data_IF_402833613033
#
_entry.id   IF_402833613033
#
_cell.length_a   1.000
_cell.length_b   1.000
_cell.length_c   1.000
_cell.angle_alpha   90.00
_cell.angle_beta   90.00
_cell.angle_gamma   90.00
#
_symmetry.space_group_name_H-M   'P 1'
#
loop_
_entity.id
_entity.type
_entity.pdbx_description
1 polymer ?
#
# COMPACT_ATOMS: atom_id res chain seq x y z
N UNK A 1 -21.18 -14.81 3.45
CA UNK A 1 -20.45 -14.30 4.80
C UNK A 1 -18.87 -14.43 5.28
N UNK A 2 -18.48 -15.34 4.84
CA UNK A 2 -16.51 -15.46 5.34
C UNK A 2 -16.35 -14.01 4.37
N UNK A 3 -16.23 -13.81 3.53
CA UNK A 3 -15.68 -12.75 3.33
C UNK A 3 -16.11 -10.56 3.73
N UNK A 4 -17.17 -11.10 4.20
CA UNK A 4 -17.95 -10.03 5.51
C UNK A 4 -17.28 -9.52 6.49
N UNK A 5 -17.16 -11.22 7.12
CA UNK A 5 -16.72 -11.06 8.56
C UNK A 5 -15.51 -10.73 8.36
N UNK A 6 -14.07 -11.27 7.04
CA UNK A 6 -13.02 -11.06 7.13
C UNK A 6 -12.84 -9.31 6.65
N UNK A 7 -13.34 -8.98 5.90
CA UNK A 7 -13.76 -7.73 6.01
C UNK A 7 -13.74 -6.68 7.05
N UNK A 8 -14.67 -7.12 8.22
CA UNK A 8 -15.20 -6.29 9.03
C UNK A 8 -14.02 -6.59 10.75
N UNK A 9 -13.00 -7.77 10.58
CA UNK A 9 -12.10 -8.31 11.10
C UNK A 9 -10.79 -6.99 10.43
N UNK A 10 -10.59 -6.90 9.13
CA UNK A 10 -9.48 -6.21 8.78
C UNK A 10 -9.97 -5.01 9.14
N UNK A 11 -10.38 -4.35 8.72
CA UNK A 11 -11.04 -2.60 9.19
C UNK A 11 -11.13 -2.56 10.58
N UNK A 12 -11.81 -3.44 11.48
CA UNK A 12 -11.30 -3.37 12.89
C UNK A 12 -9.94 -3.35 13.45
N UNK A 13 -9.10 -4.51 13.28
CA UNK A 13 -7.38 -4.34 13.32
C UNK A 13 -7.04 -3.19 12.80
N UNK A 14 -7.00 -2.84 11.51
CA UNK A 14 -6.78 -1.80 11.07
C UNK A 14 -6.82 0.29 11.78
N UNK A 15 -8.45 0.15 12.01
CA UNK A 15 -8.60 0.80 13.35
C UNK A 15 -7.77 0.49 14.92
N UNK A 16 -8.01 -0.33 15.06
CA UNK A 16 -7.13 -0.41 16.22
C UNK A 16 -5.79 -0.29 15.93
N UNK A 17 -4.99 -0.61 15.11
CA UNK A 17 -3.33 -0.55 15.37
C UNK A 17 -3.31 0.68 14.85
N UNK A 18 -4.10 1.97 14.03
CA UNK A 18 -4.18 2.85 14.13
C UNK A 18 -4.41 4.41 14.92
N UNK A 19 -5.07 3.62 16.29
CA UNK A 19 -5.27 4.56 17.55
C UNK A 19 -4.14 4.08 18.27
N UNK A 20 -3.21 2.71 18.02
CA UNK A 20 -2.27 2.57 19.57
C UNK A 20 -1.13 2.99 18.84
N UNK A 21 -0.84 2.77 17.55
CA UNK A 21 0.86 2.81 16.80
C UNK A 21 0.65 3.98 15.97
N UNK A 22 -0.34 4.70 15.59
CA UNK A 22 -0.22 5.91 14.85
C UNK A 22 -0.44 4.99 13.27
N UNK A 23 -1.20 6.07 12.34
CA UNK A 23 -1.15 5.86 10.63
C UNK A 23 -0.04 5.25 10.45
N UNK A 24 1.19 6.14 10.41
CA UNK A 24 2.19 5.65 9.84
C UNK A 24 2.43 4.44 10.24
N UNK A 25 2.72 3.54 11.38
CA UNK A 25 3.07 2.45 12.02
C UNK A 25 2.28 1.35 11.99
N UNK A 26 1.03 1.74 11.70
CA UNK A 26 0.15 1.18 11.68
C UNK A 26 -0.07 0.46 10.25
N UNK A 27 0.23 1.41 9.13
CA UNK A 27 0.42 1.21 7.85
C UNK A 27 1.70 0.23 7.20
N UNK A 28 2.78 0.35 8.19
CA UNK A 28 4.35 -0.56 8.14
C UNK A 28 3.71 -2.33 8.36
N UNK A 29 2.95 -2.01 9.59
CA UNK A 29 2.74 -3.40 10.06
C UNK A 29 1.92 -4.36 9.17
N UNK A 30 0.70 -3.54 8.45
CA UNK A 30 -0.40 -4.03 7.20
C UNK A 30 0.81 -4.38 6.00
N UNK A 31 2.07 -3.91 5.97
CA UNK A 31 2.32 -4.23 5.02
C UNK A 31 3.50 -5.84 5.36
N UNK A 32 4.10 -5.25 6.05
CA UNK A 32 4.66 -6.52 6.79
C UNK A 32 3.88 -8.02 7.32
N UNK A 33 2.91 -7.71 7.38
CA UNK A 33 1.29 -9.02 7.94
C UNK A 33 1.36 -9.54 5.83
N UNK A 34 1.18 -8.66 5.18
CA UNK A 34 1.01 -8.77 3.92
C UNK A 34 2.08 -9.57 3.26
N UNK A 35 3.50 -9.01 3.48
CA UNK A 35 4.68 -9.81 3.61
C UNK A 35 4.62 -11.48 3.80
N UNK A 36 4.53 -11.16 5.03
CA UNK A 36 4.47 -12.90 5.72
C UNK A 36 3.56 -14.24 4.98
N UNK A 37 2.00 -13.55 4.69
CA UNK A 37 1.18 -14.18 4.48
C UNK A 37 1.55 -15.17 3.11
N UNK A 38 2.53 -13.70 2.26
CA UNK A 38 2.47 -14.02 0.77
C UNK A 38 4.06 -14.89 0.97
N UNK A 39 5.38 -15.00 1.60
CA UNK A 39 5.72 -15.94 2.15
C UNK A 39 5.54 -16.94 2.12
N UNK A 40 4.52 -16.88 3.46
CA UNK A 40 4.34 -18.80 3.86
C UNK A 40 3.40 -19.14 2.45
N UNK A 41 2.61 -18.40 1.66
CA UNK A 41 2.22 -19.08 0.34
C UNK A 41 3.37 -19.53 -0.23
N UNK A 42 4.22 -18.91 -0.64
CA UNK A 42 5.26 -19.26 -1.53
C UNK A 42 6.24 -20.20 -0.94
N UNK A 43 6.12 -20.75 0.37
CA UNK A 43 6.73 -21.96 0.94
C UNK A 43 5.74 -22.88 0.89
N UNK A 44 4.49 -22.68 1.00
CA UNK A 44 3.50 -23.73 0.93
C UNK A 44 3.47 -24.15 -0.58
N UNK A 45 3.27 -23.53 -1.11
CA UNK A 45 2.88 -23.93 -2.94
C UNK A 45 4.12 -24.62 -2.95
N UNK A 46 4.18 -26.12 -3.94
CA UNK A 46 5.16 -26.97 -4.41
C UNK A 46 5.45 -25.90 -5.76
N UNK A 47 6.92 -26.29 -5.79
CA UNK A 47 7.45 -25.63 -6.94
C UNK A 47 7.78 -26.96 -7.95
N UNK A 48 7.11 -26.31 -9.50
CA UNK A 48 7.21 -27.35 -10.25
C UNK A 48 7.68 -25.98 -11.19
N UNK A 49 9.02 -26.39 -12.18
CA UNK A 49 9.14 -26.02 -12.87
C UNK A 49 9.14 -26.67 -14.40
N UNK A 50 7.28 -25.59 -14.74
CA UNK A 50 6.43 -25.45 -15.91
C UNK A 50 7.48 -25.03 -17.16
N UNK A 51 8.68 -24.62 -16.98
CA UNK A 51 9.74 -24.08 -17.84
C UNK A 51 10.64 -25.41 -18.79
N UNK A 52 10.35 -25.19 -19.99
CA UNK A 52 11.10 -26.09 -20.70
C UNK A 52 12.62 -25.57 -20.98
N UNK A 53 13.47 -26.83 -20.25
CA UNK A 53 15.02 -27.15 -20.74
C UNK A 53 15.20 -25.70 -21.79
N UNK A 54 14.81 -25.55 -23.11
CA UNK A 54 15.32 -25.24 -23.96
C UNK A 54 15.06 -23.45 -24.19
N UNK A 55 14.12 -23.29 -22.87
CA UNK A 55 13.67 -21.73 -22.99
C UNK A 55 14.60 -20.59 -22.38
N UNK A 56 14.54 -19.25 -23.19
CA UNK A 56 15.14 -18.61 -23.28
C UNK A 56 15.41 -17.93 -21.91
N UNK A 57 16.31 -18.17 -21.04
CA UNK A 57 16.47 -17.55 -19.68
C UNK A 57 16.19 -15.97 -20.06
N UNK A 58 16.95 -15.35 -21.02
CA UNK A 58 16.60 -13.88 -21.72
C UNK A 58 15.69 -13.16 -21.41
N UNK A 59 14.99 -13.75 -21.95
CA UNK A 59 13.50 -13.70 -22.07
C UNK A 59 12.66 -14.05 -21.27
N UNK A 60 12.65 -14.70 -19.74
CA UNK A 60 11.87 -14.56 -18.74
C UNK A 60 12.36 -13.59 -17.76
N UNK A 61 13.62 -13.04 -18.09
CA UNK A 61 14.08 -12.02 -17.26
C UNK A 61 13.78 -10.78 -17.77
N UNK A 62 13.85 -10.69 -18.93
CA UNK A 62 12.79 -9.10 -19.40
C UNK A 62 11.50 -9.08 -19.17
N UNK A 63 10.75 -10.43 -18.83
CA UNK A 63 9.46 -10.44 -18.47
C UNK A 63 9.41 -9.93 -17.16
N UNK A 64 10.17 -10.66 -16.49
CA UNK A 64 9.95 -10.39 -14.92
C UNK A 64 10.18 -8.60 -14.57
N UNK A 65 11.24 -8.08 -15.18
CA UNK A 65 11.77 -7.11 -15.06
C UNK A 65 10.68 -6.17 -15.72
N UNK A 66 10.22 -6.41 -17.01
CA UNK A 66 8.93 -5.75 -17.61
C UNK A 66 7.85 -5.87 -16.95
N UNK A 67 6.97 -6.64 -15.97
CA UNK A 67 6.00 -6.79 -14.96
C UNK A 67 6.50 -6.15 -13.78
N UNK A 68 7.55 -6.53 -13.15
CA UNK A 68 7.92 -5.31 -12.28
C UNK A 68 7.73 -3.84 -12.02
N UNK A 69 8.31 -3.38 -13.66
CA UNK A 69 8.35 -2.57 -13.56
C UNK A 69 7.15 -1.46 -13.91
N UNK A 70 5.78 -2.67 -14.62
CA UNK A 70 4.76 -1.91 -14.90
C UNK A 70 3.60 -1.84 -13.59
N UNK A 71 4.39 -2.71 -12.51
CA UNK A 71 3.29 -2.71 -11.63
C UNK A 71 3.85 -1.64 -10.65
N UNK A 72 5.29 -1.32 -10.76
CA UNK A 72 5.54 -0.09 -10.18
C UNK A 72 5.37 1.42 -10.87
N UNK A 73 5.13 1.65 -12.12
CA UNK A 73 4.29 2.63 -12.62
C UNK A 73 3.12 2.67 -12.05
N UNK A 74 2.06 1.40 -12.04
CA UNK A 74 1.09 1.63 -11.62
C UNK A 74 0.91 2.02 -10.77
N UNK A 75 1.51 1.44 -9.55
CA UNK A 75 1.29 1.80 -8.29
C UNK A 75 1.77 3.09 -8.00
N UNK A 76 2.85 3.34 -8.48
CA UNK A 76 3.81 4.87 -8.57
C UNK A 76 2.27 5.94 -8.99
N UNK A 77 1.71 5.77 -9.86
CA UNK A 77 0.84 6.67 -10.58
C UNK A 77 -0.56 6.99 -9.86
N UNK A 78 -0.65 6.14 -9.60
CA UNK A 78 -1.74 5.97 -8.39
C UNK A 78 -2.02 6.51 -7.04
N UNK A 79 -0.33 6.11 -6.46
CA UNK A 79 0.35 6.34 -5.57
C UNK A 79 0.36 8.27 -5.45
N UNK A 80 1.07 8.62 -6.26
CA UNK A 80 0.93 10.21 -6.62
C UNK A 80 0.12 11.00 -6.87
N UNK A 81 -0.89 10.48 -8.01
CA UNK A 81 -2.68 11.39 -7.99
C UNK A 81 -3.69 11.28 -6.38
N UNK A 82 -3.14 9.92 -5.87
CA UNK A 82 -4.05 9.67 -4.33
C UNK A 82 -3.31 11.00 -3.58
N UNK A 83 -1.47 11.05 -3.73
CA UNK A 83 -1.22 12.00 -2.43
C UNK A 83 -1.42 13.71 -3.38
N UNK A 84 -1.84 13.73 -4.28
CA UNK A 84 -1.94 15.37 -4.80
C UNK A 84 -3.30 15.45 -4.12
N UNK A 85 -4.23 14.43 -4.04
CA UNK A 85 -5.69 14.80 -4.35
C UNK A 85 -6.15 15.10 -2.77
N UNK A 86 -5.04 14.22 -2.23
CA UNK A 86 -5.18 14.24 -0.51
C UNK A 86 -4.60 15.77 0.44
N UNK A 87 -3.46 15.82 -0.47
CA UNK A 87 -2.38 16.92 -0.29
C UNK A 87 -3.96 18.44 -0.57
N UNK A 88 -4.15 18.14 -1.96
CA UNK A 88 -5.23 19.39 -1.86
C UNK A 88 -6.45 19.35 -1.19
N UNK A 89 -6.97 18.44 -0.58
CA UNK A 89 -8.71 18.30 0.50
C UNK A 89 -8.01 18.70 1.71
N UNK A 90 -6.63 18.59 1.95
CA UNK A 90 -6.19 18.87 3.43
C UNK A 90 -5.80 20.70 3.31
N UNK A 91 -5.12 21.08 2.04
CA UNK A 91 -5.06 22.24 2.20
C UNK A 91 -6.54 23.08 1.92
N UNK A 92 -7.45 22.52 1.25
CA UNK A 92 -8.66 23.44 1.62
C UNK A 92 -9.34 23.61 2.59
N UNK A 93 -9.21 22.83 3.33
CA UNK A 93 -9.96 22.89 4.89
C UNK A 93 -8.78 23.83 5.49
N UNK A 94 -7.95 24.24 5.47
CA UNK A 94 -7.45 25.15 6.17
C UNK A 94 -7.97 26.56 6.69
N UNK A 95 -8.70 26.69 8.02
CA UNK A 95 -9.19 27.90 7.81
C UNK A 95 -8.41 29.23 7.92
N UNK A 96 -8.48 30.22 7.03
CA UNK A 96 -7.77 31.51 7.06
C UNK A 96 -7.55 32.10 8.31
N UNK A 97 -6.43 31.73 9.20
CA UNK A 97 -5.70 32.12 10.39
C UNK A 97 -6.70 33.48 10.54
N UNK A 98 -7.72 33.67 11.23
CA UNK A 98 -7.87 35.41 11.93
C UNK A 98 -6.61 36.11 12.21
N UNK A 99 -5.89 36.77 11.38
CA UNK A 99 -5.16 37.94 12.24
C UNK A 99 -5.97 38.35 13.63
N UNK A 100 -5.56 37.80 14.55
CA UNK A 100 -5.80 38.23 15.80
C UNK A 100 -5.46 39.89 15.54
N UNK A 101 -6.01 40.95 15.52
CA UNK A 101 -5.43 42.08 15.88
C UNK A 101 -5.38 42.41 16.40
N UNK A 102 -4.13 42.64 16.57
CA UNK A 102 -3.40 43.29 17.63
C UNK A 102 -3.48 44.56 17.86
N UNK A 103 -4.66 44.66 18.48
CA UNK A 103 -5.08 45.54 19.15
C UNK A 103 -4.52 45.96 20.93
N UNK A 104 -4.11 47.12 21.10
CA UNK A 104 -3.43 48.28 21.78
C UNK A 104 -2.15 47.50 22.17
N UNK A 105 -1.20 48.89 22.00
CA UNK A 105 -1.37 49.88 22.64
C UNK A 105 0.01 50.98 22.13
#
# INVERSE_FOLDING_TARGET
AISVLGAALAVSIGRNLSAKLGGWYAALAGVGIYLVVVLVALGVMPRYDEVPAEFPASLLYEFRLASVLTQVVLWGVIGVVLAELTHRLASARTPAKTPVASATR
#
